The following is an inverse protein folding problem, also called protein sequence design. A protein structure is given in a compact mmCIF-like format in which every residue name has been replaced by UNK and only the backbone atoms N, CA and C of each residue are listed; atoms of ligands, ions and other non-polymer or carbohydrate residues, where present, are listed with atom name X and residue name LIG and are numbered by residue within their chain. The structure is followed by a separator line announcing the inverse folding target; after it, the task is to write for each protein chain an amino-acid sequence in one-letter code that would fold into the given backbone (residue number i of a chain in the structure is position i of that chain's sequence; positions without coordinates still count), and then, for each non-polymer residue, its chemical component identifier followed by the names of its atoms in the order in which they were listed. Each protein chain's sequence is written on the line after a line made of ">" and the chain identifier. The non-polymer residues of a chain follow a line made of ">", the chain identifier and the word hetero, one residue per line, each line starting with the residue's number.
data_IF_674780663792
#
_entry.id   IF_674780663792
#
_cell.length_a   1.000
_cell.length_b   1.000
_cell.length_c   1.000
_cell.angle_alpha   90.00
_cell.angle_beta   90.00
_cell.angle_gamma   90.00
#
_symmetry.space_group_name_H-M   'P 1'
#
loop_
_entity.id
_entity.type
_entity.pdbx_description
1 polymer ?
#
# COMPACT_ATOMS: atom_id res chain seq x y z
N UNK A 1 -41.48 -74.01 -3.93
CA UNK A 1 -42.08 -74.18 -5.16
C UNK A 1 -42.64 -72.69 -5.62
N UNK A 2 -42.06 -71.61 -6.61
CA UNK A 2 -42.67 -70.79 -7.04
C UNK A 2 -42.94 -69.50 -6.49
N UNK A 3 -42.77 -68.22 -7.07
CA UNK A 3 -43.03 -67.48 -7.95
C UNK A 3 -43.61 -66.46 -6.92
N UNK A 4 -43.00 -64.85 -7.32
CA UNK A 4 -42.70 -63.67 -7.86
C UNK A 4 -42.45 -62.56 -7.47
N UNK A 5 -41.29 -62.12 -7.91
CA UNK A 5 -40.60 -60.68 -7.79
C UNK A 5 -41.55 -59.77 -7.98
N UNK A 6 -42.57 -58.79 -7.85
CA UNK A 6 -42.82 -57.72 -8.43
C UNK A 6 -41.86 -56.25 -8.57
N UNK A 7 -41.24 -55.49 -9.02
CA UNK A 7 -41.10 -54.58 -9.28
C UNK A 7 -41.22 -53.56 -9.46
N UNK A 8 -41.04 -52.62 -8.68
CA UNK A 8 -42.08 -50.88 -8.54
C UNK A 8 -40.50 -50.03 -8.54
N UNK A 9 -40.76 -49.87 -9.96
CA UNK A 9 -39.73 -48.66 -10.66
C UNK A 9 -40.57 -47.14 -10.48
N UNK A 10 -39.84 -46.76 -9.67
CA UNK A 10 -39.73 -45.41 -9.13
C UNK A 10 -39.11 -44.60 -10.72
N UNK A 11 -39.52 -43.99 -11.65
CA UNK A 11 -39.35 -43.30 -12.77
C UNK A 11 -39.24 -41.87 -12.40
N UNK A 12 -37.83 -41.72 -11.36
CA UNK A 12 -37.36 -40.04 -11.38
C UNK A 12 -36.97 -39.02 -12.61
N UNK A 13 -37.77 -38.55 -13.53
CA UNK A 13 -37.40 -37.51 -14.48
C UNK A 13 -37.58 -36.42 -13.89
N UNK A 14 -35.93 -36.32 -14.34
CA UNK A 14 -35.03 -35.03 -13.81
C UNK A 14 -35.13 -34.55 -15.13
N UNK A 15 -36.17 -33.42 -15.22
CA UNK A 15 -35.93 -32.18 -16.51
C UNK A 15 -34.53 -31.44 -16.34
N UNK A 16 -33.39 -31.97 -17.03
CA UNK A 16 -32.52 -31.54 -17.50
C UNK A 16 -32.69 -29.95 -18.54
N UNK A 17 -32.59 -28.94 -17.85
CA UNK A 17 -32.91 -27.83 -18.92
C UNK A 17 -30.80 -27.74 -19.43
N UNK A 18 -31.31 -28.22 -20.48
CA UNK A 18 -29.92 -28.06 -21.29
C UNK A 18 -30.23 -26.40 -21.90
N UNK A 19 -29.43 -25.14 -21.61
CA UNK A 19 -29.16 -24.54 -22.20
C UNK A 19 -28.47 -24.43 -23.20
N UNK A 20 -28.77 -24.52 -24.40
CA UNK A 20 -27.83 -24.51 -25.63
C UNK A 20 -27.64 -23.16 -25.71
N UNK A 21 -25.74 -22.91 -25.02
CA UNK A 21 -25.21 -21.76 -25.69
C UNK A 21 -24.92 -21.91 -27.46
N UNK A 22 -25.28 -20.83 -28.08
CA UNK A 22 -25.85 -20.75 -29.81
C UNK A 22 -23.91 -20.63 -29.38
N UNK A 23 -23.33 -20.85 -30.32
CA UNK A 23 -22.17 -20.59 -30.07
C UNK A 23 -21.88 -19.69 -31.67
N UNK A 24 -22.00 -18.29 -31.42
CA UNK A 24 -21.88 -17.36 -32.04
C UNK A 24 -20.77 -17.49 -32.12
N UNK A 25 -19.77 -17.14 -33.02
CA UNK A 25 -18.04 -16.11 -33.08
C UNK A 25 -18.64 -14.92 -33.06
N UNK A 26 -17.80 -14.34 -31.84
CA UNK A 26 -17.87 -12.68 -31.68
C UNK A 26 -16.88 -12.74 -30.35
N UNK A 27 -15.66 -13.36 -30.20
CA UNK A 27 -14.95 -13.03 -29.43
C UNK A 27 -14.54 -11.78 -28.92
N UNK A 28 -15.19 -10.92 -28.60
CA UNK A 28 -14.90 -9.95 -28.19
C UNK A 28 -14.26 -10.64 -26.68
N UNK A 29 -13.06 -10.45 -26.24
CA UNK A 29 -12.41 -10.39 -25.07
C UNK A 29 -13.20 -9.91 -24.22
N UNK A 30 -14.08 -9.73 -23.04
CA UNK A 30 -14.70 -9.30 -22.61
C UNK A 30 -14.21 -9.25 -20.71
N UNK A 31 -13.26 -8.42 -21.35
CA UNK A 31 -12.41 -7.80 -19.75
C UNK A 31 -13.31 -7.24 -18.67
N UNK A 32 -13.64 -8.03 -17.98
CA UNK A 32 -14.57 -7.86 -16.98
C UNK A 32 -13.84 -7.63 -15.80
N UNK A 33 -14.24 -6.81 -14.64
CA UNK A 33 -13.71 -5.51 -13.58
C UNK A 33 -13.75 -7.14 -12.63
N UNK A 34 -12.80 -7.02 -11.38
CA UNK A 34 -12.45 -8.28 -10.72
C UNK A 34 -13.08 -7.77 -9.47
N UNK A 35 -13.22 -8.94 -8.64
CA UNK A 35 -14.42 -8.75 -7.22
C UNK A 35 -13.00 -8.11 -6.49
N UNK A 36 -13.75 -7.44 -5.42
CA UNK A 36 -13.32 -6.77 -4.29
C UNK A 36 -11.92 -7.67 -3.66
N UNK A 37 -12.66 -9.04 -2.99
CA UNK A 37 -11.88 -9.86 -2.68
C UNK A 37 -10.42 -10.19 -3.25
N UNK A 38 -10.55 -9.98 -4.94
CA UNK A 38 -9.30 -10.49 -5.82
C UNK A 38 -8.54 -9.21 -5.75
N UNK A 39 -9.47 -7.99 -5.79
CA UNK A 39 -8.14 -6.69 -6.14
C UNK A 39 -7.63 -7.29 -4.64
N UNK A 40 -8.11 -7.32 -3.34
CA UNK A 40 -7.24 -7.16 -1.75
C UNK A 40 -6.47 -8.13 -1.65
N UNK A 41 -6.61 -9.15 -2.73
CA UNK A 41 -6.03 -10.23 -2.45
C UNK A 41 -4.09 -9.92 -3.63
N UNK A 42 -4.49 -9.46 -4.53
CA UNK A 42 -3.33 -9.15 -5.10
C UNK A 42 -2.51 -7.95 -4.23
N UNK A 43 -3.19 -7.19 -3.73
CA UNK A 43 -2.07 -6.58 -2.38
C UNK A 43 -1.65 -6.78 -1.24
N UNK A 44 -2.28 -8.09 -0.73
CA UNK A 44 -2.07 -8.66 0.07
C UNK A 44 -0.81 -9.54 -0.37
N UNK A 45 -0.78 -10.03 -1.67
CA UNK A 45 0.27 -10.86 -1.95
C UNK A 45 1.57 -9.84 -2.55
N UNK A 46 1.33 -8.74 -2.42
CA UNK A 46 2.37 -7.56 -2.68
C UNK A 46 3.25 -7.43 -1.37
N UNK A 47 2.41 -6.85 -0.10
CA UNK A 47 2.35 -7.00 1.29
C UNK A 47 3.48 -7.95 1.50
N UNK A 48 2.97 -8.92 1.43
CA UNK A 48 3.96 -10.54 1.97
C UNK A 48 4.62 -10.65 0.96
N UNK A 49 5.50 -10.63 0.28
CA UNK A 49 6.35 -9.96 -0.62
C UNK A 49 7.19 -9.13 -0.46
N UNK A 50 7.17 -7.95 0.18
CA UNK A 50 8.02 -7.28 0.74
C UNK A 50 8.49 -7.48 2.42
N UNK A 51 7.62 -8.20 3.00
CA UNK A 51 7.63 -8.81 4.44
C UNK A 51 9.06 -9.68 4.19
N UNK A 52 10.29 -9.40 5.07
CA UNK A 52 11.09 -9.78 5.62
C UNK A 52 10.66 -10.24 7.07
N UNK A 53 11.72 -11.57 7.51
CA UNK A 53 11.22 -12.42 8.67
C UNK A 53 12.43 -12.93 9.34
N UNK A 54 12.19 -12.33 10.80
CA UNK A 54 13.80 -12.47 11.35
C UNK A 54 12.94 -13.45 12.92
N UNK A 55 14.05 -14.35 13.11
CA UNK A 55 13.98 -14.73 14.33
C UNK A 55 14.70 -13.99 15.46
N UNK A 56 14.30 -13.71 16.92
CA UNK A 56 15.43 -13.00 17.40
C UNK A 56 14.99 -14.36 19.22
N UNK A 57 16.15 -13.46 19.80
CA UNK A 57 15.61 -13.97 21.29
C UNK A 57 15.55 -12.81 22.34
N UNK A 58 14.48 -12.70 22.98
CA UNK A 58 14.16 -11.71 24.16
C UNK A 58 14.74 -12.33 25.41
N UNK A 59 14.78 -11.04 26.23
CA UNK A 59 15.97 -11.25 27.32
C UNK A 59 16.97 -11.00 27.30
N UNK A 60 17.53 -10.80 25.85
CA UNK A 60 19.08 -11.14 26.08
C UNK A 60 19.62 -9.07 25.79
N UNK A 61 19.52 -7.98 26.13
CA UNK A 61 19.71 -6.83 25.61
C UNK A 61 19.54 -6.34 24.46
N UNK A 62 20.32 -5.70 24.21
CA UNK A 62 20.06 -5.12 22.62
C UNK A 62 20.47 -6.43 21.81
N UNK A 63 19.43 -6.34 20.92
CA UNK A 63 19.14 -6.70 19.48
C UNK A 63 19.48 -6.06 18.25
N UNK A 64 20.36 -6.32 17.43
CA UNK A 64 20.43 -5.19 15.92
C UNK A 64 20.02 -6.17 14.97
N UNK A 65 18.80 -6.10 14.06
CA UNK A 65 18.45 -6.95 12.55
C UNK A 65 18.87 -5.81 11.60
N UNK A 66 19.36 -6.65 10.57
CA UNK A 66 19.61 -5.80 9.43
C UNK A 66 18.87 -6.56 8.20
N UNK A 67 18.18 -5.44 7.87
CA UNK A 67 17.03 -6.26 5.92
C UNK A 67 17.94 -5.88 5.45
N UNK A 68 17.55 -6.55 3.99
CA UNK A 68 18.09 -6.91 3.01
C UNK A 68 18.22 -5.19 2.56
N UNK A 69 17.58 -4.38 2.28
CA UNK A 69 18.24 -3.18 1.93
C UNK A 69 19.60 -2.00 2.72
N UNK A 70 19.99 -3.47 3.73
CA UNK A 70 21.02 -2.78 4.57
C UNK A 70 20.28 -1.70 6.10
N UNK A 71 19.08 -1.43 6.16
CA UNK A 71 19.14 -1.18 7.24
C UNK A 71 19.10 -1.59 8.85
N UNK A 72 19.27 -0.99 9.53
CA UNK A 72 19.51 -1.34 11.18
C UNK A 72 18.08 -1.55 11.67
N UNK A 73 17.63 -2.32 12.49
CA UNK A 73 16.64 -2.23 13.31
C UNK A 73 17.12 -2.99 14.76
N UNK A 74 17.38 -1.57 15.81
CA UNK A 74 17.36 -1.79 16.84
C UNK A 74 16.85 -1.70 17.90
N UNK A 75 16.30 -3.20 18.36
CA UNK A 75 15.34 -3.39 19.65
C UNK A 75 15.86 -4.22 20.95
N UNK A 76 15.59 -3.70 22.17
CA UNK A 76 15.82 -3.97 23.25
C UNK A 76 14.83 -5.06 23.35
N UNK A 77 15.61 -6.44 23.83
CA UNK A 77 14.92 -7.83 23.98
C UNK A 77 14.58 -7.77 25.61
N UNK A 78 14.97 -7.18 26.14
CA UNK A 78 14.52 -6.90 27.68
C UNK A 78 13.41 -6.26 28.00
N UNK A 79 12.99 -4.99 26.62
CA UNK A 79 11.36 -4.27 26.88
C UNK A 79 10.49 -5.19 26.28
N UNK A 80 10.55 -6.39 25.68
CA UNK A 80 9.78 -6.81 25.12
C UNK A 80 8.50 -7.42 25.87
N UNK A 81 7.27 -7.18 25.62
CA UNK A 81 5.98 -7.59 26.87
C UNK A 81 5.20 -8.66 25.95
N UNK A 82 4.51 -9.54 26.56
CA UNK A 82 2.95 -9.63 25.91
C UNK A 82 2.17 -9.93 27.22
N UNK A 83 1.10 -8.60 27.35
CA UNK A 83 0.20 -8.11 27.59
C UNK A 83 0.89 -8.05 28.92
N UNK A 84 2.22 -6.69 28.74
CA UNK A 84 2.54 -6.28 30.08
C UNK A 84 3.74 -7.25 31.31
N UNK A 85 3.34 -8.24 30.38
CA UNK A 85 4.67 -9.80 30.89
C UNK A 85 5.51 -9.55 30.66
N UNK A 86 7.27 -9.30 30.94
CA UNK A 86 8.14 -9.20 29.73
C UNK A 86 8.31 -10.62 29.64
N UNK A 87 8.86 -11.10 28.45
CA UNK A 87 8.74 -12.24 27.53
C UNK A 87 10.66 -12.66 27.49
N UNK A 88 10.75 -14.03 27.61
CA UNK A 88 12.37 -14.68 26.65
C UNK A 88 12.21 -15.65 26.09
N UNK A 89 13.18 -15.79 25.30
CA UNK A 89 13.27 -16.98 24.09
C UNK A 89 13.18 -16.73 22.95
N UNK A 90 12.56 -17.00 21.83
CA UNK A 90 12.20 -16.85 20.52
C UNK A 90 11.59 -16.40 20.74
N UNK A 91 11.26 -15.02 19.45
CA UNK A 91 10.49 -14.07 19.05
C UNK A 91 10.85 -13.92 17.51
N UNK A 92 9.21 -13.76 17.02
CA UNK A 92 9.02 -14.02 15.39
C UNK A 92 9.22 -12.14 15.22
N UNK A 93 9.86 -11.58 14.02
CA UNK A 93 10.07 -10.28 13.85
C UNK A 93 9.26 -10.36 12.63
N UNK A 94 8.31 -9.83 12.14
CA UNK A 94 7.41 -9.11 10.62
C UNK A 94 8.35 -7.86 10.35
N UNK A 95 9.27 -7.39 9.41
CA UNK A 95 9.77 -6.57 8.73
C UNK A 95 9.35 -5.61 7.63
N UNK A 96 8.41 -4.58 7.50
CA UNK A 96 8.41 -4.51 5.69
C UNK A 96 9.51 -3.21 5.89
N UNK A 97 9.66 -2.82 4.70
CA UNK A 97 10.42 -1.54 4.15
C UNK A 97 10.43 -1.09 2.60
N UNK A 98 9.56 0.09 2.50
CA UNK A 98 9.58 0.65 1.49
C UNK A 98 10.35 1.99 1.00
N UNK A 99 10.75 1.86 -0.22
CA UNK A 99 11.39 3.58 -0.49
C UNK A 99 11.12 3.83 -1.61
N UNK A 100 10.53 3.16 -2.83
CA UNK A 100 9.90 3.29 -3.86
C UNK A 100 8.44 3.09 -4.13
N UNK A 101 7.79 3.93 -5.37
CA UNK A 101 6.52 4.24 -5.72
C UNK A 101 5.87 2.89 -6.31
N UNK A 102 6.88 1.99 -6.86
CA UNK A 102 6.52 0.90 -6.95
C UNK A 102 6.04 -0.09 -6.05
N UNK A 103 6.62 -0.47 -5.13
CA UNK A 103 6.71 -1.29 -3.87
C UNK A 103 5.31 -0.48 -2.82
N UNK A 104 5.24 0.54 -2.39
CA UNK A 104 4.39 1.39 -1.94
C UNK A 104 3.19 1.28 -3.13
N UNK A 105 2.94 1.16 -4.03
CA UNK A 105 1.69 1.03 -4.95
C UNK A 105 1.28 0.00 -4.83
N UNK A 106 1.89 -1.24 -4.88
CA UNK A 106 1.52 -2.86 -5.16
C UNK A 106 1.33 -3.31 -3.67
N UNK A 107 2.10 -2.72 -2.63
CA UNK A 107 1.28 -2.61 -0.99
C UNK A 107 0.17 -2.42 -0.52
N UNK A 108 0.03 -0.92 -1.45
CA UNK A 108 -1.31 -0.11 -0.85
C UNK A 108 -0.69 0.81 -0.03
N UNK A 109 0.17 1.17 -0.07
CA UNK A 109 0.78 1.66 1.54
C UNK A 109 1.45 3.12 0.43
N UNK A 110 0.55 4.55 0.02
CA UNK A 110 0.87 5.59 -0.36
C UNK A 110 1.10 6.17 0.64
N UNK A 111 2.56 7.51 0.38
CA UNK A 111 2.81 8.50 1.08
C UNK A 111 2.03 9.56 1.26
N UNK A 112 0.77 9.62 1.75
CA UNK A 112 -0.07 10.25 2.38
C UNK A 112 -0.68 10.83 3.39
N UNK A 113 0.16 11.97 4.07
CA UNK A 113 0.33 12.62 4.86
C UNK A 113 -0.95 13.43 5.43
N UNK A 114 -1.60 13.26 6.92
CA UNK A 114 -2.42 14.30 7.62
C UNK A 114 -2.05 15.64 7.72
N UNK A 115 -2.28 16.33 7.41
CA UNK A 115 -2.45 17.92 7.39
C UNK A 115 -2.96 18.73 9.11
N UNK A 116 -2.77 19.26 9.52
CA UNK A 116 -3.26 20.25 10.67
C UNK A 116 -4.84 20.21 10.79
N UNK A 117 -5.13 20.32 9.90
CA UNK A 117 -6.60 20.80 9.58
C UNK A 117 -7.49 19.27 8.89
N UNK A 118 -7.02 18.23 9.28
CA UNK A 118 -7.54 16.84 9.07
C UNK A 118 -7.50 16.34 7.63
N UNK A 119 -6.87 17.36 6.50
CA UNK A 119 -6.50 17.02 5.09
C UNK A 119 -5.65 15.85 4.85
N UNK A 120 -5.34 15.72 3.46
CA UNK A 120 -4.43 14.37 3.16
C UNK A 120 -3.37 15.43 2.23
N UNK A 121 -2.54 15.76 2.20
CA UNK A 121 -0.98 16.12 1.61
C UNK A 121 -0.16 14.84 1.12
N UNK A 122 0.46 15.17 0.17
CA UNK A 122 1.31 14.28 -0.58
C UNK A 122 2.79 14.44 0.26
N UNK A 123 3.61 13.11 0.76
CA UNK A 123 4.74 12.95 1.45
C UNK A 123 5.73 12.64 0.73
N UNK A 124 7.08 13.35 0.64
CA UNK A 124 8.22 12.63 0.18
C UNK A 124 9.22 11.38 1.04
N UNK A 125 8.88 10.82 0.63
CA UNK A 125 9.67 9.63 1.69
C UNK A 125 10.94 9.69 1.92
N UNK A 126 11.31 9.29 3.44
CA UNK A 126 13.15 8.74 3.24
C UNK A 126 12.96 7.24 3.68
N UNK A 127 11.83 6.73 3.41
CA UNK A 127 11.44 4.96 3.84
C UNK A 127 10.36 4.73 4.52
N UNK A 128 9.56 3.74 4.75
CA UNK A 128 8.19 3.44 4.80
C UNK A 128 8.79 2.08 5.70
N UNK A 129 8.23 1.93 7.13
CA UNK A 129 8.89 0.52 7.90
C UNK A 129 7.92 0.23 8.66
N UNK A 130 7.19 -1.19 8.83
CA UNK A 130 6.43 -1.93 8.96
C UNK A 130 7.20 -2.70 10.06
N UNK A 131 6.80 -2.52 11.27
CA UNK A 131 7.57 -3.40 12.40
C UNK A 131 6.79 -4.27 13.37
N UNK A 132 6.28 -5.47 13.26
CA UNK A 132 5.58 -6.46 14.30
C UNK A 132 6.41 -7.58 15.13
N UNK A 133 6.30 -7.64 16.32
CA UNK A 133 6.66 -8.65 16.59
C UNK A 133 5.79 -9.51 17.73
N UNK A 134 5.90 -10.96 17.46
CA UNK A 134 5.06 -12.04 17.82
C UNK A 134 5.94 -12.95 19.00
N UNK A 135 4.85 -14.05 19.86
CA UNK A 135 5.69 -14.91 20.48
C UNK A 135 4.43 -16.11 20.62
N UNK A 136 4.61 -17.13 19.64
CA UNK A 136 3.61 -18.18 20.02
C UNK A 136 2.30 -17.61 19.18
N UNK A 137 2.09 -16.84 18.39
CA UNK A 137 1.40 -16.19 17.53
C UNK A 137 0.55 -14.86 17.93
N UNK A 138 0.79 -14.70 19.20
CA UNK A 138 0.64 -13.58 20.13
C UNK A 138 1.54 -12.40 19.54
N UNK A 139 0.90 -11.35 19.30
CA UNK A 139 1.68 -9.67 19.48
C UNK A 139 2.29 -9.21 20.37
N UNK A 140 3.50 -9.06 20.63
CA UNK A 140 4.20 -8.49 21.64
C UNK A 140 4.02 -6.84 21.30
N UNK A 141 4.43 -6.22 22.69
CA UNK A 141 4.35 -4.43 22.89
C UNK A 141 6.03 -4.44 23.17
N UNK A 142 6.45 -2.79 23.16
CA UNK A 142 7.83 -2.79 23.92
C UNK A 142 7.29 -1.63 24.87
N UNK A 143 8.20 -1.80 25.92
CA UNK A 143 7.98 -0.45 26.93
C UNK A 143 9.38 0.35 26.68
N UNK A 144 10.01 0.26 25.70
CA UNK A 144 11.42 0.81 25.23
C UNK A 144 11.27 1.69 24.50
N UNK A 145 11.80 2.84 23.82
CA UNK A 145 12.15 3.11 22.01
C UNK A 145 13.18 2.31 21.58
N UNK A 146 12.99 1.93 20.03
CA UNK A 146 13.44 0.92 19.46
C UNK A 146 14.19 2.16 18.28
N UNK A 147 15.25 1.86 17.39
CA UNK A 147 16.34 2.59 16.53
C UNK A 147 16.48 2.04 15.15
N UNK A 148 16.01 2.72 14.55
CA UNK A 148 16.27 2.40 13.23
C UNK A 148 17.49 3.79 12.18
N UNK A 149 18.60 2.95 11.91
CA UNK A 149 19.34 2.96 11.20
C UNK A 149 18.90 3.40 9.55
N UNK A 150 19.00 4.47 8.80
CA UNK A 150 18.37 3.92 7.64
C UNK A 150 19.23 4.86 6.27
N UNK A 151 20.40 3.96 5.95
CA UNK A 151 20.98 4.75 4.51
C UNK A 151 19.84 5.56 3.65
N UNK A 152 20.67 6.89 3.20
CA UNK A 152 19.87 7.92 2.62
C UNK A 152 19.99 7.72 1.14
N UNK A 153 20.78 6.51 1.14
CA UNK A 153 21.16 6.30 -0.42
C UNK A 153 20.15 5.35 -1.12
N UNK A 154 18.96 5.13 0.22
CA UNK A 154 18.04 4.36 -0.76
C UNK A 154 17.27 5.16 -1.17
N UNK A 155 17.02 5.95 -1.16
CA UNK A 155 16.26 7.11 -1.52
C UNK A 155 17.12 8.86 -1.96
N UNK A 156 16.88 9.51 -2.26
CA UNK A 156 17.27 11.28 -2.79
C UNK A 156 18.20 11.41 -2.44
N UNK A 157 18.94 10.95 -1.27
CA UNK A 157 20.36 11.07 -0.37
C UNK A 157 19.39 12.56 0.99
N UNK A 158 20.15 12.52 1.60
CA UNK A 158 20.23 12.75 3.14
C UNK A 158 19.22 14.73 2.92
N UNK A 159 17.82 14.46 3.36
CA UNK A 159 17.05 15.32 3.74
C UNK A 159 17.07 15.88 5.08
N UNK A 160 17.16 17.28 4.91
CA UNK A 160 17.09 17.60 6.78
C UNK A 160 15.84 18.39 7.22
N UNK A 161 14.74 18.36 6.04
CA UNK A 161 13.23 18.26 6.58
C UNK A 161 12.62 17.08 7.26
N UNK A 162 12.64 15.81 6.74
CA UNK A 162 12.62 14.92 7.25
C UNK A 162 12.16 14.79 8.84
N UNK A 163 10.93 14.42 9.63
CA UNK A 163 10.08 13.68 10.60
C UNK A 163 10.02 12.80 10.66
N UNK A 164 9.86 12.76 12.03
CA UNK A 164 8.85 11.04 12.10
C UNK A 164 7.21 10.85 12.24
N UNK A 165 6.98 10.22 11.41
CA UNK A 165 5.34 9.92 11.33
C UNK A 165 5.04 8.60 11.69
N UNK A 166 3.85 8.20 12.31
CA UNK A 166 3.29 6.74 12.67
C UNK A 166 1.92 6.84 11.77
N UNK A 167 1.72 5.79 11.28
CA UNK A 167 0.91 5.34 10.52
C UNK A 167 -0.43 5.15 11.00
N UNK A 168 -1.55 5.64 10.75
CA UNK A 168 -2.99 5.51 10.87
C UNK A 168 -4.00 4.76 9.51
N UNK A 169 -4.09 3.89 10.54
CA UNK A 169 -5.02 2.78 9.56
C UNK A 169 -6.83 3.22 9.96
N UNK A 170 -7.38 3.42 8.97
CA UNK A 170 -9.09 3.55 9.22
C UNK A 170 -9.86 2.58 8.76
N UNK A 171 -10.80 2.23 8.93
CA UNK A 171 -11.74 0.65 9.13
C UNK A 171 -11.92 0.23 7.94
N UNK A 172 -11.72 0.75 6.84
CA UNK A 172 -11.92 0.67 5.30
C UNK A 172 -10.23 -0.19 5.18
N UNK A 173 -9.05 0.15 6.28
CA UNK A 173 -7.70 -0.28 5.87
C UNK A 173 -6.71 0.77 5.19
N UNK A 174 -7.22 1.58 4.89
CA UNK A 174 -6.71 2.95 3.98
C UNK A 174 -5.20 3.07 4.73
N UNK A 175 -3.91 3.40 4.56
CA UNK A 175 -3.17 3.80 5.26
C UNK A 175 -3.16 5.69 5.67
N UNK A 176 -2.94 6.16 6.08
CA UNK A 176 -2.90 7.78 6.01
C UNK A 176 -1.34 8.04 7.38
N UNK A 177 -0.09 9.08 6.69
CA UNK A 177 0.76 9.10 7.85
C UNK A 177 0.34 10.34 8.85
N UNK A 178 0.55 10.22 9.77
CA UNK A 178 0.32 11.28 10.93
C UNK A 178 1.70 12.02 11.70
N UNK A 179 1.84 12.91 11.57
CA UNK A 179 3.02 13.41 11.64
C UNK A 179 3.93 13.34 13.27
N UNK A 180 4.89 13.22 14.37
CA UNK A 180 4.28 13.02 15.02
C UNK A 180 5.67 13.61 15.79
N UNK A 181 5.62 14.68 15.34
CA UNK A 181 6.26 15.95 16.15
C UNK A 181 6.36 15.90 17.81
N UNK A 182 7.40 16.19 18.36
CA UNK A 182 7.35 16.35 19.94
C UNK A 182 7.27 17.45 20.34
N UNK A 183 6.21 18.11 21.76
CA UNK A 183 5.80 19.42 21.79
C UNK A 183 6.67 20.72 21.77
N UNK A 184 7.82 20.82 21.72
CA UNK A 184 8.43 21.84 20.86
C UNK A 184 9.22 21.82 19.68
N UNK A 185 7.78 21.26 19.01
CA UNK A 185 8.01 21.33 17.21
C UNK A 185 9.28 20.69 16.30
N UNK A 186 10.23 19.93 17.38
CA UNK A 186 11.25 19.12 17.05
C UNK A 186 10.84 17.51 16.03
N UNK A 187 11.39 17.36 15.33
CA UNK A 187 11.68 16.07 14.41
C UNK A 187 10.80 15.27 15.10
N UNK A 188 10.50 14.96 15.98
CA UNK A 188 9.73 13.96 16.57
C UNK A 188 10.72 12.25 16.74
N UNK A 189 11.95 12.24 16.85
CA UNK A 189 13.17 11.20 17.00
C UNK A 189 13.90 11.00 15.36
N UNK A 190 13.87 11.57 14.60
CA UNK A 190 14.62 11.55 13.31
C UNK A 190 16.14 12.50 13.57
N UNK A 191 17.02 12.12 13.55
CA UNK A 191 18.13 12.86 12.69
C UNK A 191 18.86 11.91 11.65
N UNK A 192 19.31 13.03 10.68
CA UNK A 192 20.18 13.50 9.73
C UNK A 192 21.19 13.51 10.18
N UNK A 193 22.52 12.69 10.33
CA UNK A 193 23.79 12.53 9.81
C UNK A 193 24.46 11.76 8.81
N UNK A 194 25.95 12.41 8.33
CA UNK A 194 26.03 11.75 7.24
C UNK A 194 25.50 11.36 6.37
N UNK A 195 25.37 9.67 6.08
CA UNK A 195 24.57 9.26 4.74
C UNK A 195 23.62 8.40 5.41
N UNK A 196 22.83 8.51 6.76
CA UNK A 196 22.06 8.16 6.96
C UNK A 196 21.02 8.66 8.21
N UNK A 197 19.80 8.57 8.03
CA UNK A 197 18.83 8.35 9.23
C UNK A 197 18.81 7.85 10.24
N UNK A 198 18.92 8.82 11.28
CA UNK A 198 19.20 8.03 12.75
C UNK A 198 17.46 8.13 13.42
N UNK A 199 16.73 6.92 13.53
CA UNK A 199 15.58 7.08 14.19
C UNK A 199 15.12 6.36 15.31
N UNK A 200 14.64 7.29 16.19
CA UNK A 200 13.92 6.76 17.18
C UNK A 200 12.10 6.51 17.56
N UNK A 201 11.71 5.46 18.20
CA UNK A 201 10.33 5.53 18.30
C UNK A 201 10.05 4.47 19.04
N UNK A 202 8.61 4.85 19.39
CA UNK A 202 8.66 4.04 21.15
C UNK A 202 7.60 2.53 20.36
N UNK A 203 6.39 2.48 19.27
CA UNK A 203 5.77 1.99 19.10
C UNK A 203 6.06 0.69 17.55
N UNK A 204 5.60 -0.35 17.70
CA UNK A 204 5.30 -1.54 16.81
C UNK A 204 4.01 -0.82 15.82
N UNK A 205 4.42 -1.12 14.98
CA UNK A 205 3.47 -0.75 13.31
C UNK A 205 4.21 0.26 13.06
N UNK A 206 3.00 0.84 11.89
CA UNK A 206 4.03 1.62 10.35
C UNK A 206 4.88 2.83 11.03
N UNK A 207 6.08 3.05 10.93
CA UNK A 207 6.75 4.42 10.95
C UNK A 207 7.56 5.35 9.62
N UNK A 208 7.42 6.07 9.72
CA UNK A 208 7.80 6.74 8.64
C UNK A 208 8.76 8.02 8.43
N UNK A 209 9.69 8.25 7.75
CA UNK A 209 10.75 8.95 7.83
C UNK A 209 10.43 9.91 6.41
N UNK A 210 9.67 11.03 7.05
CA UNK A 210 9.10 12.62 5.79
C UNK A 210 9.12 13.61 5.60
N UNK A 211 8.85 14.39 5.19
CA UNK A 211 8.48 15.76 4.79
C UNK A 211 7.31 15.55 4.04
N UNK A 212 6.34 17.01 4.49
CA UNK A 212 5.07 17.21 3.13
C UNK A 212 6.01 17.62 1.79
N UNK A 213 5.33 17.42 0.94
CA UNK A 213 5.61 18.04 -0.92
C UNK A 213 4.85 19.18 -0.41
N UNK A 214 5.47 20.17 -0.80
CA UNK A 214 5.08 21.71 -0.97
C UNK A 214 5.80 22.19 -2.19
N UNK A 215 4.54 22.79 -2.60
CA UNK A 215 4.30 23.54 -3.99
C UNK A 215 3.40 24.91 -4.36
N UNK A 216 3.82 26.20 -4.42
CA UNK A 216 3.06 27.09 -3.95
C UNK A 216 1.65 27.37 -5.28
N UNK A 217 1.58 26.39 -6.31
CA UNK A 217 0.77 26.99 -7.47
C UNK A 217 -0.65 26.77 -6.53
N UNK A 218 -1.71 27.49 -7.59
CA UNK A 218 -3.10 27.31 -7.07
C UNK A 218 -3.55 25.71 -6.92
N UNK A 219 -4.41 25.11 -6.10
CA UNK A 219 -4.79 23.99 -6.18
C UNK A 219 -6.06 24.12 -6.71
N UNK A 220 -6.24 22.59 -7.40
CA UNK A 220 -7.55 22.07 -7.58
C UNK A 220 -7.77 20.57 -7.37
N UNK A 221 -9.32 20.21 -7.40
CA UNK A 221 -9.50 19.04 -7.18
C UNK A 221 -9.27 18.16 -8.57
N UNK A 222 -8.65 17.61 -8.53
CA UNK A 222 -8.99 16.33 -9.72
C UNK A 222 -9.50 15.00 -10.02
N UNK A 223 -10.48 14.58 -11.02
CA UNK A 223 -11.48 13.82 -10.93
C UNK A 223 -10.94 12.49 -12.44
N UNK A 224 -10.78 11.53 -11.62
CA UNK A 224 -10.48 10.46 -12.58
C UNK A 224 -11.76 9.35 -13.00
N UNK A 225 -11.86 9.20 -14.11
CA UNK A 225 -13.01 8.18 -14.46
C UNK A 225 -12.43 6.88 -15.15
N UNK A 226 -12.93 5.96 -14.11
CA UNK A 226 -12.26 4.37 -14.42
C UNK A 226 -12.96 3.79 -15.56
N UNK A 227 -12.11 2.91 -16.24
CA UNK A 227 -13.31 2.55 -17.46
C UNK A 227 -14.32 1.66 -16.96
N UNK A 228 -15.05 1.11 -17.58
CA UNK A 228 -16.76 1.19 -17.30
C UNK A 228 -16.79 -0.54 -16.41
N UNK A 229 -17.88 -0.32 -15.55
CA UNK A 229 -17.43 -1.46 -14.26
C UNK A 229 -16.35 -1.23 -13.29
N UNK A 230 -15.40 -0.49 -13.55
CA UNK A 230 -14.67 -0.50 -12.24
C UNK A 230 -14.67 0.98 -11.45
N UNK A 231 -14.75 0.43 -10.39
CA UNK A 231 -14.56 1.26 -8.91
C UNK A 231 -13.61 1.26 -7.48
N UNK A 232 -13.69 1.78 -7.00
CA UNK A 232 -13.21 1.93 -5.60
C UNK A 232 -13.22 0.48 -4.80
N UNK A 233 -14.05 -0.38 -5.17
CA UNK A 233 -14.02 -1.87 -4.34
C UNK A 233 -13.02 -2.61 -5.11
N UNK A 234 -13.07 -2.57 -6.86
CA UNK A 234 -12.35 -3.07 -7.27
C UNK A 234 -11.39 -3.28 -8.23
N UNK A 235 -10.84 -1.47 -7.84
CA UNK A 235 -9.91 -1.17 -8.43
C UNK A 235 -9.18 0.37 -7.24
N UNK A 236 -8.11 1.02 -8.18
CA UNK A 236 -7.66 2.12 -7.27
C UNK A 236 -6.92 3.22 -8.47
N UNK A 237 -6.46 4.20 -7.61
CA UNK A 237 -5.93 5.39 -9.23
C UNK A 237 -5.06 6.24 -7.43
N UNK A 238 -3.71 5.89 -8.33
CA UNK A 238 -2.62 6.77 -7.91
C UNK A 238 -2.10 7.67 -8.96
N UNK A 239 -1.21 8.63 -8.10
CA UNK A 239 -0.37 9.82 -8.69
C UNK A 239 0.97 9.77 -8.15
N UNK A 240 1.91 9.75 -9.32
CA UNK A 240 3.00 10.23 -9.41
C UNK A 240 3.85 11.51 -9.59
N UNK A 241 4.27 12.40 -8.91
CA UNK A 241 4.53 13.95 -9.00
C UNK A 241 5.71 13.96 -9.83
N UNK A 242 6.12 14.61 -10.65
CA UNK A 242 7.13 14.65 -11.91
C UNK A 242 7.86 15.38 -11.01
N UNK A 243 9.01 14.92 -11.31
CA UNK A 243 10.64 15.39 -10.34
C UNK A 243 10.38 15.27 -8.47
N UNK A 244 9.65 14.33 -7.75
CA UNK A 244 9.73 14.14 -6.71
C UNK A 244 10.27 12.59 -6.64
N UNK A 245 11.01 12.25 -7.71
CA UNK A 245 12.03 10.82 -7.47
C UNK A 245 10.80 9.78 -7.45
N UNK A 246 11.57 8.93 -7.09
CA UNK A 246 10.58 7.51 -6.70
C UNK A 246 10.10 7.25 -5.58
N UNK A 247 10.65 8.23 -4.42
CA UNK A 247 10.17 7.91 -3.17
C UNK A 247 8.62 8.60 -2.83
N UNK A 248 7.55 8.98 -3.59
CA UNK A 248 6.48 9.42 -3.39
C UNK A 248 5.81 8.91 -3.80
N UNK A 249 3.91 8.50 -3.26
CA UNK A 249 2.96 8.16 -4.38
C UNK A 249 1.35 8.38 -3.57
N UNK A 250 1.49 9.21 -4.70
CA UNK A 250 -0.47 9.83 -3.77
C UNK A 250 -1.35 8.28 -4.31
N UNK A 251 -2.57 8.81 -3.44
CA UNK A 251 -3.67 8.30 -3.88
C UNK A 251 -5.01 8.74 -3.81
N UNK A 252 -5.92 8.84 -5.07
CA UNK A 252 -7.03 9.31 -4.83
C UNK A 252 -7.84 8.26 -3.90
N UNK A 253 -8.55 9.24 -2.59
CA UNK A 253 -8.99 8.69 -1.74
C UNK A 253 -10.34 9.05 -1.01
N UNK A 254 -10.90 9.17 -2.47
CA UNK A 254 -12.34 9.27 -2.61
C UNK A 254 -13.13 8.73 -3.88
N UNK A 255 -14.10 8.16 -3.52
CA UNK A 255 -15.05 8.03 -4.80
C UNK A 255 -16.31 9.06 -4.97
N UNK A 256 -16.59 9.55 -6.08
CA UNK A 256 -17.60 10.42 -5.93
C UNK A 256 -19.04 9.74 -6.45
N UNK A 257 -19.89 10.69 -5.88
CA UNK A 257 -21.61 10.28 -6.29
C UNK A 257 -21.84 9.36 -8.04
N UNK A 258 -20.95 10.74 -8.76
CA UNK A 258 -21.00 10.44 -10.28
C UNK A 258 -20.02 9.04 -10.89
N UNK A 259 -19.29 8.26 -9.78
CA UNK A 259 -18.54 7.42 -9.74
C UNK A 259 -17.18 7.72 -10.58
N UNK A 260 -16.45 8.89 -10.15
CA UNK A 260 -15.30 8.77 -10.12
C UNK A 260 -14.49 8.92 -9.21
N UNK A 261 -13.11 8.58 -9.26
CA UNK A 261 -12.15 8.96 -8.49
C UNK A 261 -11.82 10.72 -8.03
N UNK A 262 -11.08 10.57 -7.11
CA UNK A 262 -10.74 11.89 -7.12
C UNK A 262 -9.95 12.22 -5.35
N UNK A 263 -9.51 12.98 -5.36
CA UNK A 263 -9.18 13.07 -3.80
C UNK A 263 -9.87 14.40 -2.92
N UNK A 264 -10.13 14.00 -1.88
CA UNK A 264 -11.02 14.66 -0.55
C UNK A 264 -10.75 15.87 -0.96
N UNK A 265 -9.82 17.12 -1.12
CA UNK A 265 -9.39 18.47 -0.12
C UNK A 265 -8.92 19.32 -1.49
N UNK A 266 -8.95 19.01 -2.86
CA UNK A 266 -8.74 20.24 -4.12
C UNK A 266 -7.45 20.31 -3.37
N UNK A 267 -5.89 19.77 -3.33
CA UNK A 267 -4.63 19.72 -3.07
C UNK A 267 -4.09 19.56 -3.99
N UNK A 268 -4.06 19.40 -5.49
CA UNK A 268 -3.54 18.86 -6.27
C UNK A 268 -3.26 20.35 -7.28
N UNK A 269 -1.59 20.50 -7.45
CA UNK A 269 -1.52 21.95 -7.85
C UNK A 269 -1.87 21.99 -9.41
N UNK A 270 -2.36 23.20 -9.67
CA UNK A 270 -2.87 23.41 -11.13
C UNK A 270 -1.18 23.49 -12.21
N UNK A 271 -0.78 22.90 -13.66
CA UNK A 271 0.06 22.69 -13.71
C UNK A 271 1.56 21.91 -13.19
N UNK A 272 0.96 20.92 -12.98
CA UNK A 272 1.81 20.40 -12.17
C UNK A 272 1.79 19.05 -13.17
N UNK A 273 2.99 18.33 -14.07
CA UNK A 273 3.22 17.59 -14.48
C UNK A 273 3.27 15.99 -13.59
N UNK A 274 2.43 15.36 -13.68
CA UNK A 274 2.40 13.74 -13.32
C UNK A 274 1.69 12.97 -13.96
N UNK A 275 1.89 11.63 -13.27
CA UNK A 275 1.30 10.42 -13.65
C UNK A 275 0.38 10.10 -13.10
N UNK A 276 -1.03 9.69 -13.49
CA UNK A 276 -2.42 8.96 -13.44
C UNK A 276 -2.22 7.44 -13.90
N UNK A 277 -2.23 6.78 -12.56
CA UNK A 277 -2.36 5.69 -12.45
C UNK A 277 -3.30 4.93 -12.24
N UNK A 278 -3.77 4.08 -12.76
CA UNK A 278 -5.28 2.84 -12.79
C UNK A 278 -5.19 1.59 -12.54
N UNK A 279 -4.90 1.08 -11.39
CA UNK A 279 -4.51 -0.53 -11.28
C UNK A 279 -6.05 -0.97 -10.56
N UNK A 280 -5.70 -2.05 -11.22
CA UNK A 280 -6.84 -3.41 -10.64
C UNK A 280 -5.98 -4.69 -11.11
N UNK A 281 -6.89 -6.12 -10.41
CA UNK A 281 -6.70 -7.09 -10.91
C UNK A 281 -6.82 -8.16 -11.74
N UNK A 282 -6.17 -9.10 -12.59
CA UNK A 282 -6.78 -9.69 -13.61
C UNK A 282 -5.82 -10.97 -14.11
N UNK A 283 -7.07 -12.24 -13.32
CA UNK A 283 -6.42 -12.78 -13.53
C UNK A 283 -5.04 -13.69 -12.25
N UNK A 284 -5.45 -13.07 -11.50
CA UNK A 284 -4.04 -12.99 -10.35
C UNK A 284 -2.53 -12.37 -10.57
N UNK A 285 -2.74 -11.47 -11.97
CA UNK A 285 -1.71 -10.67 -12.51
C UNK A 285 -2.34 -9.27 -12.27
N UNK A 286 -1.49 -8.26 -12.60
CA UNK A 286 -1.58 -6.61 -12.39
C UNK A 286 -2.20 -6.24 -13.57
N UNK A 287 -3.49 -5.44 -13.96
CA UNK A 287 -4.26 -4.89 -15.36
C UNK A 287 -3.92 -3.57 -14.56
N UNK A 288 -3.19 -2.45 -15.71
CA UNK A 288 -3.00 -0.92 -15.54
C UNK A 288 -2.85 -0.03 -16.20
N UNK A 289 -2.73 1.00 -16.20
CA UNK A 289 -3.14 1.93 -17.15
C UNK A 289 -1.28 3.31 -16.34
N UNK A 290 -0.94 3.84 -17.30
CA UNK A 290 -0.73 5.10 -16.79
C UNK A 290 -0.18 6.09 -17.42
N UNK A 291 -0.81 7.36 -17.19
CA UNK A 291 -0.70 8.60 -18.01
C UNK A 291 -0.44 9.80 -17.38
N UNK A 292 0.50 10.02 -18.61
CA UNK A 292 1.11 11.41 -17.92
C UNK A 292 0.33 12.84 -18.68
N UNK A 293 0.14 13.28 -17.61
CA UNK A 293 -0.89 14.63 -17.68
C UNK A 293 0.06 15.88 -17.08
N UNK A 294 -0.30 16.75 -17.36
CA UNK A 294 -0.38 18.29 -16.70
C UNK A 294 -1.98 19.01 -16.26
N UNK A 295 -1.76 18.89 -14.88
CA UNK A 295 -2.61 19.00 -14.12
C UNK A 295 -3.53 20.39 -14.98
N UNK A 296 -4.83 20.28 -14.85
CA UNK A 296 -5.61 21.51 -15.34
C UNK A 296 -6.61 21.38 -14.24
N UNK A 297 -7.41 22.79 -14.07
CA UNK A 297 -8.26 23.04 -12.83
C UNK A 297 -9.67 22.45 -13.47
N UNK A 298 -10.02 21.45 -12.85
CA UNK A 298 -11.48 20.55 -13.14
C UNK A 298 -10.98 19.56 -13.82
N UNK A 299 -10.13 18.97 -14.07
CA UNK A 299 -9.93 18.25 -15.34
C UNK A 299 -10.57 16.93 -14.89
N UNK A 300 -11.35 15.91 -15.43
CA UNK A 300 -11.62 14.75 -15.78
C UNK A 300 -10.79 14.32 -16.59
N UNK A 301 -9.85 13.32 -15.61
CA UNK A 301 -9.28 12.43 -17.10
C UNK A 301 -9.54 11.14 -16.50
N UNK A 302 -9.86 10.20 -18.09
CA UNK A 302 -10.48 9.33 -18.20
C UNK A 302 -9.74 8.14 -18.66
N UNK A 303 -10.32 6.90 -18.08
CA UNK A 303 -9.47 5.71 -18.46
C UNK A 303 -10.19 4.99 -19.69
N UNK A 304 -9.98 3.86 -20.26
CA UNK A 304 -10.10 2.84 -21.27
C UNK A 304 -9.62 1.59 -21.02
N UNK A 305 -10.28 0.31 -21.43
CA UNK A 305 -10.13 -0.74 -20.84
C UNK A 305 -8.97 -1.09 -21.88
N UNK A 306 -9.20 -0.38 -23.28
CA UNK A 306 -7.97 -0.38 -24.35
C UNK A 306 -6.60 -0.16 -24.55
N UNK A 307 -6.42 0.87 -23.42
CA UNK A 307 -5.29 1.26 -22.79
C UNK A 307 -4.73 1.05 -21.66
N UNK A 308 -5.01 -0.10 -20.95
CA UNK A 308 -4.54 -1.09 -20.03
C UNK A 308 -3.49 -2.03 -20.53
N UNK A 309 -2.46 -2.10 -19.65
CA UNK A 309 -1.95 -3.66 -20.04
C UNK A 309 -1.74 -4.64 -18.95
N UNK A 310 -1.41 -5.79 -19.07
CA UNK A 310 -1.60 -6.91 -17.88
C UNK A 310 -0.31 -7.43 -17.93
N UNK A 311 0.39 -7.39 -16.53
CA UNK A 311 1.45 -7.28 -16.01
C UNK A 311 2.09 -8.53 -14.95
N UNK A 312 2.79 -9.29 -14.66
CA UNK A 312 3.18 -9.62 -13.46
C UNK A 312 3.33 -8.01 -12.34
N UNK A 313 3.43 -8.85 -10.95
CA UNK A 313 4.22 -7.56 -10.21
C UNK A 313 4.98 -6.96 -10.44
N UNK A 314 6.34 -7.40 -10.42
CA UNK A 314 7.67 -7.12 -11.04
C UNK A 314 7.48 -6.17 -12.11
N UNK A 315 7.17 -6.00 -13.21
CA UNK A 315 6.62 -5.77 -14.55
C UNK A 315 6.11 -3.99 -14.03
N UNK A 316 4.93 -4.25 -13.33
CA UNK A 316 4.27 -2.77 -12.56
C UNK A 316 5.20 -2.39 -12.00
N UNK A 317 5.58 -2.52 -10.93
CA UNK A 317 6.60 -2.18 -9.97
C UNK A 317 7.91 -1.65 -11.20
N UNK A 318 8.06 -2.74 -11.99
CA UNK A 318 9.59 -1.81 -12.94
C UNK A 318 9.03 -0.69 -13.22
N UNK A 319 7.26 -0.47 -14.32
CA UNK A 319 6.90 0.34 -14.78
C UNK A 319 6.33 1.85 -14.07
N UNK A 320 6.09 1.49 -13.27
CA UNK A 320 5.82 2.47 -11.60
C UNK A 320 7.12 3.16 -11.34
N UNK A 321 8.11 2.71 -10.94
CA UNK A 321 9.80 3.27 -10.91
C UNK A 321 10.56 3.69 -11.54
N UNK A 322 9.99 3.50 -13.59
CA UNK A 322 10.72 3.92 -14.51
C UNK A 322 9.94 5.52 -14.73
N UNK A 323 8.77 6.06 -14.25
CA UNK A 323 8.43 7.19 -14.57
C UNK A 323 8.70 7.87 -13.30
N UNK A 324 8.55 9.72 -13.92
CA UNK A 324 9.26 10.32 -12.60
C UNK A 324 8.80 11.28 -11.53
#
# INVERSE_FOLDING_TARGET
>A
MNTKFKTLAFLFLALTSFVSCDNNDGDDNLVLPPTSGAFKGITEKGIKRNTQNFTVTAGNGLITITSAKGVKLNINGDCLTKNGVAVTGAVDIEYIELFDKGNMLVTNKPTMGITADGKKNLLISGGEFFIKATQGGVALQTSCSMNLIVPTTLTDGLDNAMTLWTGVVDEEGELAWKEARDANGGKGGVQGEGTNYYVTFGNFGWTNVDRFYSDPRPKTTLLVDAPEGYDNDNSAVYLSYDGEGTNALAKLDTYTAEGLFSEHYGQIPIGLACHVIFVTEDNGQWRYAIKAVTITANAVYTFTVAETTVGTEAQLVAAINAIQ
#
